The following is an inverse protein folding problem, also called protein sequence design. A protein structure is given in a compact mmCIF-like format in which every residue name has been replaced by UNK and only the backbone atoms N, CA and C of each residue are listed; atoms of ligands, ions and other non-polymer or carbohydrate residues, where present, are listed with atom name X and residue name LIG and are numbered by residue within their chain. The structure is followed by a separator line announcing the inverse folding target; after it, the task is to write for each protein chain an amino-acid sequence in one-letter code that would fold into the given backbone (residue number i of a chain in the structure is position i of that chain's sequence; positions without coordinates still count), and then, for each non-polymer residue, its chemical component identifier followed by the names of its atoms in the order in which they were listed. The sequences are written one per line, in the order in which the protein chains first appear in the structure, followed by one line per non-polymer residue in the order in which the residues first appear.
data_IF_366506142405
#
_entry.id   IF_366506142405
#
_cell.length_a   1.000
_cell.length_b   1.000
_cell.length_c   1.000
_cell.angle_alpha   90.00
_cell.angle_beta   90.00
_cell.angle_gamma   90.00
#
_symmetry.space_group_name_H-M   'P 1'
#
loop_
_entity.id
_entity.type
_entity.pdbx_description
1 polymer ?
#
# COMPACT_ATOMS: atom_id res chain seq x y z
N UNK A 1 30.20 -18.64 26.35
CA UNK A 1 30.24 -18.32 25.05
C UNK A 1 28.61 -17.72 23.92
N UNK A 2 28.10 -18.79 24.40
CA UNK A 2 26.85 -18.82 23.81
C UNK A 2 26.14 -17.65 23.90
N UNK A 3 25.77 -17.27 25.45
CA UNK A 3 24.74 -16.20 25.60
C UNK A 3 25.09 -14.79 25.21
N UNK A 4 26.44 -14.49 24.94
CA UNK A 4 26.77 -12.90 24.67
C UNK A 4 26.71 -12.97 22.73
N UNK A 5 26.51 -14.25 22.38
CA UNK A 5 26.23 -14.29 20.75
C UNK A 5 24.72 -14.29 20.42
N UNK A 6 24.07 -14.23 21.57
CA UNK A 6 22.79 -14.21 21.28
C UNK A 6 21.89 -12.79 21.58
N UNK A 7 22.63 -11.98 22.22
CA UNK A 7 22.44 -11.13 22.49
C UNK A 7 23.53 -9.74 21.80
N UNK A 8 24.49 -10.29 20.89
CA UNK A 8 25.08 -9.20 19.74
C UNK A 8 24.98 -9.71 18.37
N UNK A 9 23.60 -10.76 18.31
CA UNK A 9 23.16 -10.94 17.10
C UNK A 9 22.43 -10.32 16.40
N UNK A 10 22.38 -9.89 15.19
CA UNK A 10 21.20 -8.70 14.21
C UNK A 10 20.54 -9.51 14.33
N UNK A 11 19.18 -8.50 14.98
CA UNK A 11 17.79 -9.01 14.96
C UNK A 11 17.53 -9.18 13.34
N UNK A 12 17.15 -10.67 13.42
CA UNK A 12 16.44 -10.52 11.64
C UNK A 12 15.18 -9.89 11.44
N UNK A 13 15.29 -8.94 10.83
CA UNK A 13 13.92 -8.01 10.79
C UNK A 13 12.95 -9.02 9.31
N UNK A 14 11.83 -9.46 9.50
CA UNK A 14 11.27 -10.17 9.01
C UNK A 14 9.93 -9.49 8.28
N UNK A 15 9.62 -8.49 6.99
CA UNK A 15 8.64 -8.04 6.43
C UNK A 15 8.23 -9.24 5.12
N UNK A 16 7.13 -9.78 5.77
CA UNK A 16 6.20 -11.36 4.79
C UNK A 16 4.91 -10.29 4.05
N UNK A 17 4.75 -9.93 2.91
CA UNK A 17 5.44 -9.22 2.02
C UNK A 17 7.08 -9.68 1.70
N UNK A 18 7.32 -10.83 1.91
CA UNK A 18 8.84 -11.12 1.53
C UNK A 18 8.90 -12.35 0.77
N UNK A 19 8.37 -12.84 -0.23
CA UNK A 19 8.45 -13.65 -1.40
C UNK A 19 9.05 -15.25 -0.76
N UNK A 20 8.86 -15.77 0.87
CA UNK A 20 8.76 -17.11 0.73
C UNK A 20 7.75 -18.13 0.45
N UNK A 21 6.67 -17.38 -0.21
CA UNK A 21 5.64 -17.37 0.18
C UNK A 21 5.08 -18.06 1.36
N UNK A 22 4.80 -17.20 2.30
CA UNK A 22 4.61 -17.37 3.85
C UNK A 22 2.61 -17.65 3.90
N UNK A 23 1.89 -17.30 3.17
CA UNK A 23 0.94 -18.04 2.92
C UNK A 23 0.16 -16.64 4.01
N UNK A 24 0.72 -15.44 4.54
CA UNK A 24 -0.26 -14.19 4.86
C UNK A 24 0.30 -13.26 4.21
N UNK A 25 -1.20 -12.52 3.55
CA UNK A 25 -1.20 -11.21 2.41
C UNK A 25 -2.52 -10.77 3.26
N UNK A 26 -2.56 -9.51 3.50
CA UNK A 26 -3.83 -8.53 3.45
C UNK A 26 -3.47 -7.63 2.90
N UNK A 27 -4.96 -7.28 2.07
CA UNK A 27 -4.37 -5.51 1.39
C UNK A 27 -4.88 -4.43 2.96
N UNK A 28 -5.01 -4.80 3.79
CA UNK A 28 -4.62 -3.74 5.14
C UNK A 28 -3.51 -3.03 5.08
N UNK A 29 -2.18 -3.46 4.44
CA UNK A 29 -1.18 -2.83 4.15
C UNK A 29 -1.23 -1.60 3.65
N UNK A 30 -1.69 -2.38 2.16
CA UNK A 30 -2.13 -0.98 0.77
C UNK A 30 -2.99 0.01 1.32
N UNK A 31 -3.97 -0.60 2.03
CA UNK A 31 -5.07 0.84 2.65
C UNK A 31 -4.82 1.33 3.54
N UNK A 32 -4.22 0.69 4.80
CA UNK A 32 -3.39 1.42 5.68
C UNK A 32 -2.32 3.11 5.67
N UNK A 33 -1.44 2.43 4.15
CA UNK A 33 -0.89 3.48 3.78
C UNK A 33 -1.72 4.72 3.16
N UNK A 34 -2.47 4.39 2.38
CA UNK A 34 -3.94 5.46 1.52
C UNK A 34 -4.18 5.82 2.51
N UNK A 35 -4.71 5.38 3.32
CA UNK A 35 -5.32 6.48 5.11
C UNK A 35 -4.40 6.77 5.60
N UNK A 36 -3.32 7.11 5.54
CA UNK A 36 -2.12 7.86 5.72
C UNK A 36 -1.66 8.98 4.75
N UNK A 37 -2.10 8.90 3.87
CA UNK A 37 -2.34 9.73 2.38
C UNK A 37 -2.89 10.70 3.25
N UNK A 38 -3.93 10.40 2.59
CA UNK A 38 -5.35 11.23 2.90
C UNK A 38 -5.46 12.09 3.80
N UNK A 39 -4.74 11.29 5.43
CA UNK A 39 -4.82 12.34 6.75
C UNK A 39 -3.97 13.03 6.22
N UNK A 40 -2.89 12.86 5.66
CA UNK A 40 -1.92 13.72 5.38
C UNK A 40 -2.26 15.09 4.65
N UNK A 41 -2.53 14.82 3.91
CA UNK A 41 -3.69 15.62 2.39
C UNK A 41 -4.39 16.66 3.37
N UNK A 42 -5.37 16.16 3.97
CA UNK A 42 -6.36 16.73 5.17
C UNK A 42 -5.36 17.91 5.95
N UNK A 43 -4.28 17.06 6.58
CA UNK A 43 -3.31 17.92 7.58
C UNK A 43 -2.89 19.11 6.84
N UNK A 44 -2.08 18.95 5.42
CA UNK A 44 -1.62 19.67 4.46
C UNK A 44 -2.26 20.96 4.03
N UNK A 45 -3.97 20.69 3.90
CA UNK A 45 -4.82 22.03 3.88
C UNK A 45 -4.83 22.53 4.88
N UNK A 46 -5.08 22.28 6.41
CA UNK A 46 -5.02 22.92 6.95
C UNK A 46 -4.19 23.36 8.18
N UNK A 47 -2.96 23.56 7.58
CA UNK A 47 -1.33 24.08 8.00
C UNK A 47 -0.63 24.49 6.92
N UNK A 48 -0.87 25.97 6.74
CA UNK A 48 0.44 26.97 5.90
C UNK A 48 1.71 27.04 6.15
N UNK A 49 2.17 26.16 7.62
CA UNK A 49 3.58 26.73 7.94
C UNK A 49 4.34 25.85 6.67
N UNK A 50 5.27 26.43 6.17
CA UNK A 50 6.27 25.83 5.12
C UNK A 50 7.02 24.76 5.20
N UNK A 51 7.47 24.90 6.54
CA UNK A 51 8.27 23.39 7.23
C UNK A 51 7.22 22.29 7.41
N UNK A 52 6.25 22.23 7.86
CA UNK A 52 4.95 21.79 8.09
C UNK A 52 4.65 20.91 6.25
N UNK A 53 4.43 21.72 5.40
CA UNK A 53 3.74 21.43 4.57
C UNK A 53 4.98 20.72 3.32
N UNK A 54 6.06 21.13 3.89
CA UNK A 54 7.26 20.45 3.10
C UNK A 54 7.24 18.92 3.84
N UNK A 55 7.23 18.91 5.13
CA UNK A 55 7.37 17.36 5.51
C UNK A 55 6.29 16.70 5.22
N UNK A 56 5.01 17.14 4.92
CA UNK A 56 3.72 16.34 4.77
C UNK A 56 4.25 16.11 3.47
N UNK A 57 4.41 16.87 2.40
CA UNK A 57 4.85 16.33 1.05
C UNK A 57 5.99 15.38 1.28
N UNK A 58 6.80 15.36 1.37
CA UNK A 58 7.75 14.23 1.59
C UNK A 58 7.40 13.00 2.35
N UNK A 59 6.31 13.18 3.26
CA UNK A 59 5.68 11.51 3.89
C UNK A 59 5.05 11.16 2.75
N UNK A 60 3.87 12.01 2.21
CA UNK A 60 2.74 11.72 1.40
C UNK A 60 3.71 10.77 0.27
N UNK A 61 4.74 11.09 -0.18
CA UNK A 61 5.31 10.66 -1.13
C UNK A 61 6.05 9.00 -0.93
N UNK A 62 6.40 9.16 0.23
CA UNK A 62 7.33 7.60 0.66
C UNK A 62 5.69 6.49 0.89
N UNK A 63 4.73 7.03 1.51
CA UNK A 63 3.72 6.48 1.67
C UNK A 63 3.05 5.77 0.80
N UNK A 64 3.16 6.97 -0.36
CA UNK A 64 2.36 6.82 -1.67
C UNK A 64 3.34 5.52 -2.32
N UNK A 65 4.48 5.20 -2.44
CA UNK A 65 5.29 4.13 -2.92
C UNK A 65 5.37 3.13 -2.38
N UNK A 66 4.98 2.86 -0.34
CA UNK A 66 4.65 1.78 -0.06
C UNK A 66 3.45 1.25 -0.48
N UNK A 67 2.04 2.29 -0.83
CA UNK A 67 0.46 1.37 -1.31
C UNK A 67 1.51 0.57 -2.39
N UNK A 68 2.14 1.56 -3.79
CA UNK A 68 2.54 0.43 -4.89
C UNK A 68 3.04 -0.45 -4.68
N UNK A 69 3.76 -0.69 -3.55
CA UNK A 69 4.72 -1.84 -3.07
C UNK A 69 3.80 -3.22 -3.04
N UNK A 70 2.75 -2.66 -2.08
CA UNK A 70 2.03 -3.88 -1.17
C UNK A 70 0.94 -4.16 -2.84
N UNK A 71 0.41 -3.18 -3.27
CA UNK A 71 -0.63 -3.80 -4.53
C UNK A 71 0.47 -4.26 -5.26
N UNK A 72 1.67 -4.21 -6.18
CA UNK A 72 2.45 -5.23 -6.94
C UNK A 72 2.24 -6.91 -6.09
N UNK A 73 2.71 -6.57 -4.93
CA UNK A 73 2.96 -7.78 -4.01
C UNK A 73 1.72 -8.92 -4.50
N UNK A 74 0.93 -8.04 -3.95
CA UNK A 74 -0.67 -8.84 -4.26
C UNK A 74 -0.74 -9.32 -5.14
N UNK A 75 -0.68 -8.27 -6.67
CA UNK A 75 -0.94 -8.78 -7.71
C UNK A 75 0.32 -9.94 -8.65
N UNK A 76 1.46 -9.70 -8.34
CA UNK A 76 2.47 -11.08 -8.58
C UNK A 76 2.02 -12.06 -7.72
N UNK A 77 2.35 -12.24 -6.73
CA UNK A 77 2.45 -13.30 -5.12
C UNK A 77 1.56 -13.83 -4.95
N UNK A 78 0.05 -13.00 -4.45
CA UNK A 78 -1.15 -13.67 -4.31
C UNK A 78 -1.55 -13.72 -5.21
N UNK A 79 -2.19 -13.27 -6.29
CA UNK A 79 -3.21 -13.40 -6.81
C UNK A 79 -2.48 -14.40 -8.33
N UNK A 80 -3.59 -15.43 -8.43
CA UNK A 80 -3.21 -16.67 -9.32
C UNK A 80 -3.98 -17.08 -10.54
N UNK A 81 -3.84 -17.56 -12.17
CA UNK A 81 -4.06 -17.23 -12.78
C UNK A 81 -5.85 -17.83 -12.99
N UNK A 82 -6.32 -18.36 -11.90
CA UNK A 82 -7.79 -18.78 -11.48
C UNK A 82 -8.53 -17.42 -11.03
N UNK A 83 -7.79 -16.76 -10.40
CA UNK A 83 -8.37 -15.16 -10.41
C UNK A 83 -8.61 -14.33 -10.56
N UNK A 84 -7.72 -14.41 -12.14
CA UNK A 84 -7.35 -13.61 -13.32
C UNK A 84 -8.44 -13.75 -14.25
N UNK A 85 -9.14 -15.12 -14.88
CA UNK A 85 -9.94 -15.83 -15.07
C UNK A 85 -11.82 -15.34 -14.41
N UNK A 86 -11.69 -15.44 -13.32
CA UNK A 86 -12.99 -15.08 -12.22
C UNK A 86 -12.89 -13.78 -12.34
N UNK A 87 -12.13 -12.92 -12.25
CA UNK A 87 -11.91 -11.69 -12.41
C UNK A 87 -11.38 -10.91 -13.15
N UNK A 88 -11.84 -10.54 -14.86
CA UNK A 88 -10.60 -10.25 -15.67
C UNK A 88 -10.65 -8.68 -15.52
N UNK A 89 -10.95 -8.30 -14.92
CA UNK A 89 -11.05 -6.45 -14.38
C UNK A 89 -9.73 -6.80 -13.49
N UNK A 90 -9.86 -7.18 -12.80
CA UNK A 90 -7.86 -7.12 -11.63
C UNK A 90 -7.14 -6.52 -12.40
N UNK A 91 -6.75 -7.30 -13.54
CA UNK A 91 -5.25 -6.55 -14.03
C UNK A 91 -5.19 -4.95 -14.20
N UNK A 92 -6.47 -4.41 -14.46
CA UNK A 92 -6.64 -3.11 -14.75
C UNK A 92 -7.10 -2.09 -13.54
N UNK A 93 -7.49 -2.99 -12.65
CA UNK A 93 -8.12 -2.24 -11.38
C UNK A 93 -6.77 -1.95 -10.76
N UNK A 94 -5.79 -3.23 -10.88
CA UNK A 94 -4.42 -2.78 -10.15
C UNK A 94 -3.90 -1.94 -10.36
N UNK A 95 -3.69 -1.75 -11.93
CA UNK A 95 -3.08 -0.94 -12.74
C UNK A 95 -3.67 0.34 -12.32
N UNK A 96 -4.79 1.03 -12.31
CA UNK A 96 -5.46 1.82 -11.82
C UNK A 96 -5.26 2.37 -10.18
N UNK A 97 -5.45 1.49 -9.60
CA UNK A 97 -4.78 1.78 -7.91
C UNK A 97 -3.05 2.09 -7.67
N UNK A 98 -2.56 1.31 -8.94
CA UNK A 98 -0.91 1.71 -8.83
C UNK A 98 -1.09 3.13 -9.30
N UNK A 99 -1.45 3.81 -10.78
CA UNK A 99 -1.68 5.17 -11.03
C UNK A 99 -1.59 5.85 -9.99
N UNK A 100 -3.09 6.05 -9.49
CA UNK A 100 -3.56 6.73 -8.27
C UNK A 100 -2.58 6.44 -7.06
N UNK A 101 -2.04 6.03 -6.85
CA UNK A 101 -0.85 6.09 -5.81
C UNK A 101 0.47 6.88 -6.41
N UNK A 102 0.61 6.79 -8.17
CA UNK A 102 1.90 7.60 -8.65
C UNK A 102 1.54 9.17 -8.87
N UNK A 103 2.23 9.11 -9.72
CA UNK A 103 2.75 11.20 -9.68
C UNK A 103 0.84 11.87 -10.70
N UNK A 104 0.51 10.71 -11.17
CA UNK A 104 -0.57 11.67 -11.49
C UNK A 104 -2.15 11.67 -10.42
N UNK A 105 -1.37 10.98 -9.29
CA UNK A 105 -2.08 10.70 -8.07
C UNK A 105 -1.64 11.56 -6.39
N UNK A 106 -1.91 10.82 -5.89
CA UNK A 106 -1.77 10.97 -4.46
C UNK A 106 -0.28 11.07 -4.89
N UNK A 107 0.91 10.91 -4.96
CA UNK A 107 2.26 11.47 -4.92
C UNK A 107 2.28 12.78 -5.60
N UNK A 108 1.43 12.96 -6.46
CA UNK A 108 1.68 14.56 -7.22
C UNK A 108 0.31 15.50 -6.49
N UNK A 109 0.00 15.24 -5.61
CA UNK A 109 -1.39 15.72 -5.43
C UNK A 109 -1.74 16.07 -3.96
N UNK A 110 -1.59 16.87 -2.93
CA UNK A 110 -2.10 17.10 -1.76
C UNK A 110 -3.67 17.40 -1.64
N UNK A 111 -4.36 16.75 -2.42
CA UNK A 111 -5.68 16.86 -2.37
C UNK A 111 -6.17 15.87 -1.97
N UNK A 112 -7.42 15.94 -0.36
CA UNK A 112 -7.93 14.44 0.26
C UNK A 112 -8.43 14.40 -1.31
N UNK A 113 -9.10 14.33 -1.74
CA UNK A 113 -9.64 13.59 -3.32
C UNK A 113 -9.21 12.23 -3.91
N UNK A 114 -7.83 12.83 -4.01
CA UNK A 114 -7.09 12.08 -4.71
C UNK A 114 -6.46 11.16 -3.37
N UNK A 115 -6.55 10.94 -2.41
CA UNK A 115 -6.03 10.18 -1.17
C UNK A 115 -7.35 9.03 -1.57
N UNK A 116 -9.04 9.66 -1.01
CA UNK A 116 -9.82 9.26 -1.72
C UNK A 116 -10.43 7.83 -2.61
N UNK A 117 -10.27 8.76 -3.87
CA UNK A 117 -10.08 7.62 -5.10
C UNK A 117 -8.55 6.47 -5.33
N UNK A 118 -7.81 6.88 -4.29
CA UNK A 118 -6.77 5.80 -4.10
C UNK A 118 -7.57 4.80 -3.34
N UNK A 119 -8.23 4.97 -2.12
CA UNK A 119 -8.87 4.28 -1.20
C UNK A 119 -10.29 3.68 -1.80
N UNK A 120 -10.64 3.96 -2.51
CA UNK A 120 -12.09 3.47 -3.40
C UNK A 120 -11.34 2.58 -4.10
N UNK A 121 -10.71 2.62 -5.01
CA UNK A 121 -9.80 1.08 -6.01
C UNK A 121 -9.75 0.22 -4.89
N UNK A 122 -8.60 0.59 -3.34
CA UNK A 122 -8.35 -0.31 -2.52
C UNK A 122 -9.15 -1.14 -2.29
N UNK A 123 -10.23 -0.71 -1.86
CA UNK A 123 -11.28 -1.20 -1.24
C UNK A 123 -11.62 -2.15 -2.34
N UNK A 124 -12.17 -2.13 -3.60
CA UNK A 124 -12.20 -2.83 -4.47
C UNK A 124 -11.45 -3.82 -4.37
N UNK A 125 -9.90 -3.97 -4.67
CA UNK A 125 -9.10 -4.63 -4.91
C UNK A 125 -8.79 -6.06 -3.49
N UNK A 126 -9.76 -5.46 -2.23
CA UNK A 126 -9.95 -5.54 -0.87
C UNK A 126 -11.24 -6.60 -1.00
N UNK A 127 -12.29 -6.27 -1.43
CA UNK A 127 -13.48 -7.31 -1.71
C UNK A 127 -13.18 -8.30 -2.43
N UNK A 128 -12.33 -8.03 -3.46
CA UNK A 128 -12.04 -9.54 -4.71
C UNK A 128 -11.18 -10.12 -3.58
N UNK A 129 -10.12 -10.09 -3.24
CA UNK A 129 -9.07 -10.28 -1.93
C UNK A 129 -10.01 -11.58 -1.19
N UNK A 130 -11.04 -10.81 -0.09
CA UNK A 130 -11.65 -12.03 0.37
C UNK A 130 -12.51 -12.73 -0.07
N UNK A 131 -13.12 -12.70 -1.24
CA UNK A 131 -13.75 -13.53 -2.18
C UNK A 131 -13.09 -14.73 -2.21
N UNK A 132 -11.83 -14.81 -2.58
CA UNK A 132 -10.93 -15.50 -3.05
C UNK A 132 -10.46 -16.16 -1.77
N UNK A 133 -10.37 -16.02 -0.88
CA UNK A 133 -10.52 -16.70 0.77
C UNK A 133 -11.74 -17.11 1.28
N UNK A 134 -12.69 -17.29 0.61
CA UNK A 134 -14.17 -17.73 0.82
C UNK A 134 -14.36 -19.31 0.25
N UNK A 135 -12.97 -19.63 -0.87
CA UNK A 135 -13.50 -20.69 -1.53
C UNK A 135 -12.45 -21.91 -0.56
#
# INVERSE_FOLDING_TARGET
MRLLSRILSPRLEATAHCDLPCGVYDPAQARIEAESIKAIQEKYAANEDPEFRTRAILIAEQRSELVKHHLWVLWTDYFKPPHFEKYPQLHELINKATKAAGAAGTKGSMQAKTGQQLLDYIAEIDKIFWETKQG
#
